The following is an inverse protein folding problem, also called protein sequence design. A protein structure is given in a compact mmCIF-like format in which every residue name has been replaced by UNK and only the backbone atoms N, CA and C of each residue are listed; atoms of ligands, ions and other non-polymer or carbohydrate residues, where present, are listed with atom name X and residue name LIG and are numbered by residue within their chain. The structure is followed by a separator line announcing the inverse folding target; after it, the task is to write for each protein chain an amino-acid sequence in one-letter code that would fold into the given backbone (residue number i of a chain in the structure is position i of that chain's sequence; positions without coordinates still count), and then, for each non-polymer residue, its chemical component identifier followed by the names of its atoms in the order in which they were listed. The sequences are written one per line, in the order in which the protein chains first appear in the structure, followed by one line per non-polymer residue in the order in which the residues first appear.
data_IF_422915594177
#
_entry.id   IF_422915594177
#
_cell.length_a   1.000
_cell.length_b   1.000
_cell.length_c   1.000
_cell.angle_alpha   90.00
_cell.angle_beta   90.00
_cell.angle_gamma   90.00
#
_symmetry.space_group_name_H-M   'P 1'
#
loop_
_entity.id
_entity.type
_entity.pdbx_description
1 polymer ?
#
# COMPACT_ATOMS: atom_id res chain seq x y z
N UNK A 1 39.63 15.99 -10.17
CA UNK A 1 38.97 16.67 -10.78
C UNK A 1 37.90 15.57 -11.51
N UNK A 2 36.54 15.49 -11.36
CA UNK A 2 35.61 14.34 -11.89
C UNK A 2 36.22 14.40 -13.37
N UNK A 3 36.25 12.88 -13.38
CA UNK A 3 36.99 12.62 -15.07
C UNK A 3 36.06 13.43 -16.12
N UNK A 4 36.84 14.20 -16.69
CA UNK A 4 35.85 14.70 -17.89
C UNK A 4 35.39 14.42 -19.10
N UNK A 5 36.26 13.09 -19.47
CA UNK A 5 35.40 11.87 -20.27
C UNK A 5 33.63 11.60 -19.53
N UNK A 6 33.74 11.14 -18.54
CA UNK A 6 32.98 10.99 -17.91
C UNK A 6 31.05 11.92 -18.20
N UNK A 7 31.87 13.09 -17.73
CA UNK A 7 31.07 14.39 -17.87
C UNK A 7 30.65 14.90 -19.01
N UNK A 8 31.46 14.57 -20.33
CA UNK A 8 31.31 14.78 -21.78
C UNK A 8 30.14 14.02 -22.07
N UNK A 9 30.24 12.55 -21.80
CA UNK A 9 29.85 11.40 -22.30
C UNK A 9 28.03 11.58 -21.21
N UNK A 10 28.30 11.93 -20.37
CA UNK A 10 26.42 12.80 -19.70
C UNK A 10 25.90 13.53 -20.44
N UNK A 11 26.64 14.48 -20.80
CA UNK A 11 26.14 15.99 -21.33
C UNK A 11 25.50 15.47 -22.59
N UNK A 12 26.44 14.92 -23.61
CA UNK A 12 26.48 14.19 -24.91
C UNK A 12 24.65 13.36 -24.69
N UNK A 13 24.54 12.26 -23.64
CA UNK A 13 23.16 11.74 -23.36
C UNK A 13 22.59 12.45 -22.91
N UNK A 14 22.43 13.90 -22.28
CA UNK A 14 21.16 14.31 -22.00
C UNK A 14 20.83 15.24 -23.20
N UNK A 15 21.42 15.78 -23.69
CA UNK A 15 21.34 16.31 -25.30
C UNK A 15 20.84 15.97 -25.84
N UNK A 16 21.30 14.27 -26.60
CA UNK A 16 20.12 13.65 -27.25
C UNK A 16 18.92 13.21 -26.65
N UNK A 17 18.60 12.85 -25.56
CA UNK A 17 17.33 12.97 -24.81
C UNK A 17 16.44 14.29 -24.70
N UNK A 18 17.36 15.76 -24.94
CA UNK A 18 16.61 16.94 -25.27
C UNK A 18 15.87 16.88 -26.47
N UNK A 19 16.74 16.38 -27.68
CA UNK A 19 16.58 16.69 -28.93
C UNK A 19 15.44 15.26 -29.50
N UNK A 20 15.33 14.54 -28.57
CA UNK A 20 14.23 13.31 -28.89
C UNK A 20 12.88 14.02 -28.07
N UNK A 21 12.57 14.71 -27.16
CA UNK A 21 11.55 15.09 -26.65
C UNK A 21 11.04 16.52 -26.79
N UNK A 22 11.92 17.48 -27.39
CA UNK A 22 11.60 18.56 -27.07
C UNK A 22 10.07 19.55 -27.88
N UNK A 23 10.69 18.34 -29.27
CA UNK A 23 9.51 18.95 -30.52
C UNK A 23 8.42 18.03 -30.32
N UNK A 24 8.05 17.67 -29.40
CA UNK A 24 6.56 16.97 -29.05
C UNK A 24 5.89 17.49 -28.37
N UNK A 25 4.80 17.90 -28.87
CA UNK A 25 3.53 18.71 -28.60
C UNK A 25 3.06 18.03 -26.95
N UNK A 26 3.35 18.69 -25.86
CA UNK A 26 2.63 18.66 -24.52
C UNK A 26 1.33 19.09 -24.42
N UNK A 27 0.40 19.97 -25.15
CA UNK A 27 -0.42 20.63 -24.79
C UNK A 27 -1.98 19.96 -24.78
N UNK A 28 -1.62 18.94 -24.90
CA UNK A 28 -2.71 18.06 -24.76
C UNK A 28 -2.90 17.21 -22.97
N UNK A 29 -1.41 17.59 -22.56
CA UNK A 29 -1.80 17.55 -20.76
C UNK A 29 -1.75 18.46 -20.14
N UNK A 30 -2.13 19.80 -20.52
CA UNK A 30 -2.21 20.67 -20.21
C UNK A 30 -4.34 21.08 -19.87
N UNK A 31 -4.76 20.03 -20.79
CA UNK A 31 -6.56 20.62 -20.63
C UNK A 31 -6.86 19.96 -19.66
N UNK A 32 -8.27 19.96 -18.96
CA UNK A 32 -8.72 18.65 -18.19
C UNK A 32 -9.59 17.86 -19.12
N UNK A 33 -9.14 16.52 -18.39
CA UNK A 33 -9.57 15.47 -18.54
C UNK A 33 -10.78 14.75 -18.01
N UNK A 34 -11.33 13.67 -18.28
CA UNK A 34 -11.87 12.92 -17.31
C UNK A 34 -11.51 12.72 -16.02
N UNK A 35 -12.08 11.92 -15.03
CA UNK A 35 -11.60 11.92 -13.90
C UNK A 35 -10.44 11.08 -13.57
N UNK A 36 -10.86 10.09 -14.36
CA UNK A 36 -9.71 8.82 -14.65
C UNK A 36 -8.54 9.19 -14.49
N UNK A 37 -8.43 9.73 -15.83
CA UNK A 37 -6.91 10.36 -16.82
C UNK A 37 -6.46 11.28 -15.75
N UNK A 38 -7.64 12.32 -15.66
CA UNK A 38 -6.46 13.56 -14.75
C UNK A 38 -6.01 12.62 -12.47
N UNK A 39 -6.86 11.96 -12.85
CA UNK A 39 -6.38 11.15 -11.38
C UNK A 39 -4.80 10.63 -11.57
N UNK A 40 -4.92 9.86 -12.90
CA UNK A 40 -3.80 9.24 -13.33
C UNK A 40 -2.48 10.48 -13.34
N UNK A 41 -2.91 10.96 -14.13
CA UNK A 41 -1.66 12.15 -14.31
C UNK A 41 -1.36 12.57 -13.20
N UNK A 42 -2.36 13.13 -12.21
CA UNK A 42 -1.73 14.09 -11.20
C UNK A 42 -0.88 13.00 -10.34
N UNK A 43 -2.07 11.59 -9.66
CA UNK A 43 -0.98 10.71 -9.17
C UNK A 43 0.43 10.23 -9.90
N UNK A 44 0.53 10.04 -10.88
CA UNK A 44 2.05 9.97 -11.50
C UNK A 44 3.35 10.98 -11.08
N UNK A 45 2.90 12.26 -11.25
CA UNK A 45 3.03 13.54 -11.02
C UNK A 45 3.45 13.57 -9.37
N UNK A 46 2.70 13.04 -8.91
CA UNK A 46 2.93 13.37 -7.45
C UNK A 46 4.05 12.34 -7.00
N UNK A 47 4.03 11.40 -7.18
CA UNK A 47 4.84 9.76 -7.04
C UNK A 47 6.17 10.21 -7.60
N UNK A 48 6.54 10.60 -8.49
CA UNK A 48 7.88 10.52 -9.40
C UNK A 48 8.42 12.09 -8.28
N UNK A 49 7.78 12.57 -7.89
CA UNK A 49 7.90 14.44 -6.93
C UNK A 49 8.52 13.33 -5.70
N UNK A 50 7.65 12.70 -5.17
CA UNK A 50 8.09 11.84 -4.12
C UNK A 50 9.31 10.95 -4.05
N UNK A 51 9.16 10.21 -4.81
CA UNK A 51 10.62 8.93 -4.73
C UNK A 51 11.55 9.68 -5.09
N UNK A 52 11.94 10.71 -5.82
CA UNK A 52 12.93 11.70 -5.52
C UNK A 52 13.60 12.30 -4.49
N UNK A 53 12.88 12.71 -3.30
CA UNK A 53 12.82 13.05 -2.02
C UNK A 53 14.28 12.09 -1.56
N UNK A 54 15.60 12.78 -1.03
CA UNK A 54 16.75 12.19 0.11
C UNK A 54 16.02 11.11 1.05
N UNK A 55 16.82 9.83 1.19
CA UNK A 55 16.36 8.93 1.45
C UNK A 55 15.87 9.19 3.62
N UNK A 56 16.56 10.12 3.90
CA UNK A 56 16.28 10.38 5.41
C UNK A 56 15.07 11.14 5.08
N UNK A 57 14.52 12.02 4.67
CA UNK A 57 13.21 12.75 4.38
C UNK A 57 12.34 11.27 4.05
N UNK A 58 12.59 11.02 2.95
CA UNK A 58 11.55 9.74 3.02
C UNK A 58 11.31 8.33 4.24
N UNK A 59 12.18 8.52 5.16
CA UNK A 59 12.04 7.70 6.21
C UNK A 59 11.65 8.08 7.36
N UNK A 60 11.80 9.48 7.07
CA UNK A 60 10.80 10.48 8.03
C UNK A 60 9.35 10.66 8.28
N UNK A 61 8.81 10.62 6.67
CA UNK A 61 7.74 10.73 5.83
C UNK A 61 7.13 9.39 6.32
N UNK A 62 7.68 8.28 6.27
CA UNK A 62 7.52 7.30 6.32
C UNK A 62 7.17 6.97 8.09
N UNK A 63 8.07 7.38 9.08
CA UNK A 63 7.57 7.02 10.63
C UNK A 63 6.17 8.29 10.94
N UNK A 64 6.43 9.30 10.12
CA UNK A 64 4.89 9.93 10.25
C UNK A 64 4.08 9.18 9.58
N UNK A 65 3.93 8.63 8.59
CA UNK A 65 2.70 7.32 8.21
C UNK A 65 2.68 6.67 9.17
N UNK A 66 3.49 5.47 9.65
CA UNK A 66 3.13 4.58 10.52
C UNK A 66 2.60 4.84 11.77
N UNK A 67 3.06 6.28 12.04
CA UNK A 67 2.40 6.69 13.58
C UNK A 67 0.81 6.95 13.03
N UNK A 68 0.50 7.79 12.50
CA UNK A 68 -0.64 8.27 12.21
C UNK A 68 -1.58 7.01 11.93
N UNK A 69 -1.25 6.50 10.92
CA UNK A 69 -1.98 4.86 10.80
C UNK A 69 -2.32 4.01 11.85
N UNK A 70 -1.52 3.88 12.73
CA UNK A 70 -1.63 2.89 13.55
C UNK A 70 -2.39 4.09 14.67
N UNK A 71 -2.48 5.31 15.03
CA UNK A 71 -3.10 5.52 15.86
C UNK A 71 -4.72 5.66 14.97
N UNK A 72 -5.06 5.54 14.05
CA UNK A 72 -6.16 5.37 13.08
C UNK A 72 -6.68 3.95 13.36
N UNK A 73 -5.61 2.64 13.94
CA UNK A 73 -5.79 1.78 13.73
C UNK A 73 -6.35 1.28 15.20
N UNK A 74 -5.39 1.80 16.33
CA UNK A 74 -6.23 2.21 17.75
C UNK A 74 -7.25 3.11 18.25
N UNK A 75 -7.45 3.88 17.18
CA UNK A 75 -8.74 4.92 17.35
C UNK A 75 -10.61 3.77 16.63
N UNK A 76 -9.76 2.65 15.56
CA UNK A 76 -11.26 1.84 15.37
C UNK A 76 -10.61 0.72 16.49
N UNK A 77 -10.31 0.61 17.43
CA UNK A 77 -10.13 -0.92 18.19
C UNK A 77 -10.76 -0.23 19.59
N UNK A 78 -10.80 1.45 20.12
CA UNK A 78 -11.29 1.44 20.93
C UNK A 78 -12.71 1.52 20.87
N UNK A 79 -13.08 1.98 19.46
CA UNK A 79 -14.32 2.28 19.11
C UNK A 79 -15.32 0.91 18.67
N UNK A 80 -14.65 -0.13 18.55
CA UNK A 80 -15.22 -1.67 18.62
C UNK A 80 -15.14 -2.94 19.77
N UNK A 81 -14.16 -2.45 20.89
CA UNK A 81 -13.52 -3.22 22.05
C UNK A 81 -14.45 -3.68 22.70
N UNK A 82 -15.51 -2.50 22.85
CA UNK A 82 -17.19 -2.81 23.88
C UNK A 82 -18.25 -3.65 22.99
N UNK A 83 -17.70 -3.92 21.98
CA UNK A 83 -19.00 -3.90 21.17
C UNK A 83 -19.17 -5.56 20.96
N UNK A 84 -19.83 -6.51 21.50
CA UNK A 84 -19.75 -8.15 21.38
C UNK A 84 -19.73 -8.83 23.09
N UNK A 85 -19.68 -7.78 24.06
CA UNK A 85 -19.51 -8.15 25.07
C UNK A 85 -21.47 -8.78 26.29
N UNK A 86 -22.23 -8.54 24.89
CA UNK A 86 -23.26 -9.55 25.29
C UNK A 86 -23.60 -10.41 24.88
N UNK A 87 -24.74 -11.56 24.90
CA UNK A 87 -25.29 -12.43 24.08
C UNK A 87 -25.96 -11.81 22.88
N UNK A 88 -26.56 -10.92 22.99
CA UNK A 88 -27.54 -10.06 21.80
C UNK A 88 -26.49 -9.42 21.01
N UNK A 89 -25.17 -9.39 21.42
CA UNK A 89 -24.71 -8.09 20.26
C UNK A 89 -23.66 -9.38 19.64
N UNK A 90 -23.23 -10.47 20.59
CA UNK A 90 -22.74 -11.55 19.59
C UNK A 90 -22.97 -11.78 18.04
N UNK A 91 -24.28 -11.82 17.91
CA UNK A 91 -24.92 -11.91 16.62
C UNK A 91 -24.62 -10.99 15.58
N UNK A 92 -24.46 -9.53 15.99
CA UNK A 92 -24.11 -8.42 15.25
C UNK A 92 -22.82 -8.31 15.28
N UNK A 93 -21.96 -8.84 14.84
CA UNK A 93 -20.41 -8.42 14.61
C UNK A 93 -20.12 -7.71 13.73
N UNK A 94 -20.97 -8.23 12.64
CA UNK A 94 -20.58 -6.92 11.74
C UNK A 94 -20.58 -5.53 11.91
N UNK A 95 -21.32 -5.16 12.82
CA UNK A 95 -20.99 -3.78 13.19
C UNK A 95 -19.53 -3.24 13.64
N UNK A 96 -19.05 -4.17 14.40
CA UNK A 96 -17.42 -4.10 14.77
C UNK A 96 -16.67 -3.35 13.38
N UNK A 97 -16.80 -4.69 12.19
CA UNK A 97 -16.43 -4.09 11.36
C UNK A 97 -17.02 -2.81 10.11
N UNK A 98 -18.03 -2.58 10.23
CA UNK A 98 -18.72 -1.50 9.84
C UNK A 98 -18.04 -0.13 10.59
N UNK A 99 -17.90 -0.05 12.05
CA UNK A 99 -17.28 1.00 12.07
C UNK A 99 -15.85 1.15 12.28
N UNK A 100 -14.79 0.16 12.52
CA UNK A 100 -13.64 -0.02 11.82
C UNK A 100 -13.77 0.86 10.50
N UNK A 101 -14.51 0.62 9.85
CA UNK A 101 -14.55 0.55 8.16
C UNK A 101 -15.01 2.51 8.31
N UNK A 102 -15.64 3.16 8.84
CA UNK A 102 -15.94 4.24 8.87
C UNK A 102 -14.32 5.18 9.88
N UNK A 103 -13.68 4.64 10.53
CA UNK A 103 -12.84 5.40 11.27
C UNK A 103 -11.39 5.43 10.84
N UNK A 104 -11.43 4.15 10.32
CA UNK A 104 -10.09 4.09 9.47
C UNK A 104 -9.96 5.13 8.29
N UNK A 105 -10.63 5.60 7.39
CA UNK A 105 -10.22 6.15 6.59
C UNK A 105 -10.23 7.69 7.28
N UNK A 106 -10.79 8.36 7.94
CA UNK A 106 -10.50 9.13 8.94
C UNK A 106 -8.50 9.23 8.73
N UNK A 107 -8.03 8.34 9.80
CA UNK A 107 -6.68 8.02 9.80
C UNK A 107 -6.04 8.56 8.30
N UNK A 108 -6.28 8.17 7.38
CA UNK A 108 -5.45 7.83 5.90
C UNK A 108 -5.70 9.65 5.46
N UNK A 109 -6.87 10.06 5.58
CA UNK A 109 -7.33 11.34 4.90
C UNK A 109 -6.41 12.28 6.36
N UNK A 110 -6.05 12.57 7.59
CA UNK A 110 -5.60 12.98 8.18
C UNK A 110 -3.98 12.84 7.80
N UNK A 111 -3.35 11.70 7.62
CA UNK A 111 -1.85 11.45 7.18
C UNK A 111 -1.61 12.05 5.98
N UNK A 112 -2.97 12.26 5.11
CA UNK A 112 -2.59 13.07 3.53
C UNK A 112 -2.02 14.57 3.58
N UNK A 113 -3.05 15.22 4.84
CA UNK A 113 -2.72 16.28 5.16
C UNK A 113 -1.47 16.39 6.21
N UNK A 114 -1.52 15.87 6.78
CA UNK A 114 -0.25 15.82 7.30
C UNK A 114 1.29 15.48 6.71
N UNK A 115 1.28 14.96 5.57
CA UNK A 115 2.53 14.67 4.79
C UNK A 115 3.00 13.32 5.29
N UNK A 116 2.47 12.15 5.66
CA UNK A 116 3.01 11.10 6.54
C UNK A 116 2.80 10.52 4.73
N UNK A 117 3.59 9.26 4.66
CA UNK A 117 3.72 8.46 3.48
C UNK A 117 3.58 7.18 3.56
N UNK A 118 2.64 5.99 3.23
CA UNK A 118 3.00 4.70 3.63
C UNK A 118 3.17 4.04 1.85
N UNK A 119 4.18 2.68 2.46
CA UNK A 119 4.47 1.91 1.62
C UNK A 119 3.64 1.61 0.35
N UNK A 120 2.62 1.46 0.73
CA UNK A 120 1.49 0.98 -0.33
C UNK A 120 1.43 2.09 -1.61
N UNK A 121 1.56 3.39 -0.71
CA UNK A 121 1.36 4.52 -1.97
C UNK A 121 2.56 4.50 -2.77
N UNK A 122 4.00 4.22 -2.06
CA UNK A 122 5.11 4.43 -3.27
C UNK A 122 4.95 2.84 -3.90
N UNK A 123 4.23 2.02 -3.84
CA UNK A 123 3.76 1.23 -4.73
C UNK A 123 3.73 1.84 -6.20
N UNK A 124 2.54 2.37 -6.45
CA UNK A 124 2.33 3.14 -7.45
C UNK A 124 3.67 4.10 -8.57
N UNK A 125 5.08 4.13 -7.81
CA UNK A 125 5.84 4.34 -8.25
C UNK A 125 6.57 3.38 -9.28
N UNK A 126 6.05 2.26 -9.15
CA UNK A 126 6.47 1.03 -9.75
C UNK A 126 6.26 2.16 -11.18
N UNK A 127 5.12 2.54 -11.94
CA UNK A 127 5.15 2.94 -12.79
C UNK A 127 5.76 3.98 -13.77
N UNK A 128 6.23 5.07 -13.30
CA UNK A 128 6.95 5.76 -13.75
C UNK A 128 8.43 5.11 -13.92
N UNK A 129 8.60 4.18 -12.87
CA UNK A 129 9.80 3.25 -13.05
C UNK A 129 10.04 2.60 -14.26
N UNK A 130 9.09 2.08 -14.79
CA UNK A 130 8.73 0.92 -16.06
C UNK A 130 8.91 1.97 -17.29
N UNK A 131 8.14 3.10 -16.91
CA UNK A 131 8.48 3.95 -18.19
C UNK A 131 9.86 4.56 -18.52
N UNK A 132 11.00 4.17 -16.99
CA UNK A 132 11.84 4.72 -17.43
C UNK A 132 12.01 6.55 -17.09
N UNK A 133 11.27 6.90 -16.45
CA UNK A 133 11.35 8.45 -15.76
C UNK A 133 11.98 8.22 -14.70
N UNK A 134 11.81 7.03 -13.56
CA UNK A 134 12.95 7.15 -12.75
C UNK A 134 13.66 6.12 -12.59
N UNK A 135 15.00 5.67 -11.64
CA UNK A 135 15.62 4.21 -11.71
C UNK A 135 15.23 3.51 -10.66
N UNK A 136 15.00 1.74 -11.26
CA UNK A 136 14.57 1.22 -10.44
C UNK A 136 15.21 0.97 -8.95
N UNK A 137 16.63 1.41 -8.70
CA UNK A 137 16.93 1.62 -7.55
C UNK A 137 17.14 2.86 -7.02
N UNK A 138 16.19 3.83 -7.46
CA UNK A 138 15.80 4.97 -6.52
C UNK A 138 14.09 4.75 -6.01
N UNK A 139 13.42 3.87 -6.64
CA UNK A 139 12.47 3.06 -6.39
C UNK A 139 12.28 1.84 -5.30
N UNK A 140 13.29 1.47 -5.54
CA UNK A 140 13.68 0.25 -4.01
C UNK A 140 14.36 0.85 -2.97
N UNK A 141 15.01 1.67 -3.06
CA UNK A 141 15.52 2.77 -2.11
C UNK A 141 14.33 3.55 -1.39
N UNK A 142 13.40 4.38 -1.79
CA UNK A 142 12.49 4.55 -2.16
C UNK A 142 11.38 3.97 -1.15
N UNK A 143 10.81 3.27 -2.11
CA UNK A 143 9.95 1.78 -0.57
C UNK A 143 10.51 1.46 0.33
N UNK A 144 11.58 1.38 0.28
CA UNK A 144 12.80 0.39 1.79
C UNK A 144 12.70 1.48 2.96
N UNK A 145 13.12 2.77 2.67
CA UNK A 145 13.04 3.93 3.61
C UNK A 145 11.67 3.99 4.19
N UNK A 146 11.12 3.96 3.28
CA UNK A 146 8.86 3.75 3.67
C UNK A 146 8.52 3.13 4.16
N UNK A 147 8.85 1.84 4.01
CA UNK A 147 8.43 0.50 4.51
C UNK A 147 9.39 0.11 5.91
N UNK A 148 10.52 0.62 6.32
CA UNK A 148 11.11 0.48 7.16
C UNK A 148 10.70 1.99 8.26
N UNK A 149 10.30 2.80 7.32
CA UNK A 149 9.98 3.99 8.66
C UNK A 149 8.35 3.60 9.12
N UNK A 150 7.74 3.11 8.16
CA UNK A 150 6.26 3.00 8.81
C UNK A 150 6.60 1.83 9.57
N UNK A 151 7.44 0.60 9.52
CA UNK A 151 7.31 -0.51 10.83
C UNK A 151 7.83 0.36 12.15
N UNK A 152 8.86 0.99 12.27
CA UNK A 152 9.27 2.37 13.50
C UNK A 152 8.03 3.24 13.62
N UNK A 153 7.38 3.49 12.63
CA UNK A 153 6.21 5.01 13.16
C UNK A 153 5.65 3.87 14.07
N UNK A 154 4.71 2.60 13.75
CA UNK A 154 4.29 1.76 14.47
C UNK A 154 4.54 0.89 15.56
N UNK A 155 5.85 0.89 15.33
CA UNK A 155 6.83 0.35 16.84
C UNK A 155 6.74 1.68 18.29
N UNK A 156 6.99 3.18 17.67
CA UNK A 156 7.25 4.05 18.25
C UNK A 156 5.22 4.39 19.10
N UNK A 157 4.50 4.39 18.39
CA UNK A 157 3.05 3.73 19.21
C UNK A 157 2.72 2.87 19.63
N UNK A 158 3.54 1.63 19.35
CA UNK A 158 3.43 0.62 20.33
C UNK A 158 3.65 0.78 21.86
N UNK A 159 5.52 1.59 21.63
CA UNK A 159 5.89 1.92 22.58
C UNK A 159 5.22 2.60 23.78
N UNK A 160 4.71 4.01 23.12
CA UNK A 160 3.65 4.80 24.46
C UNK A 160 2.85 3.88 24.87
N UNK A 161 2.37 3.24 23.98
CA UNK A 161 0.76 2.21 24.44
C UNK A 161 1.32 1.54 25.42
N UNK A 162 2.05 0.79 25.59
CA UNK A 162 2.61 0.45 27.07
C UNK A 162 2.87 1.55 28.30
N UNK A 163 2.99 2.28 28.17
CA UNK A 163 3.51 3.84 28.54
C UNK A 163 1.95 3.90 29.20
N UNK A 164 1.33 4.71 28.23
CA UNK A 164 -0.35 4.68 28.60
C UNK A 164 -1.01 3.98 29.73
N UNK A 165 -0.71 2.57 29.80
CA UNK A 165 -1.20 0.76 30.41
C UNK A 165 -2.67 0.56 29.35
N UNK A 166 -2.35 1.11 28.24
CA UNK A 166 -3.54 0.30 26.98
C UNK A 166 -3.25 -0.83 26.70
N UNK A 167 -2.11 -1.74 26.59
CA UNK A 167 -2.75 -3.06 26.87
C UNK A 167 -2.92 -4.06 28.15
N UNK A 168 -3.37 -3.10 29.57
CA UNK A 168 -3.87 -3.51 30.49
C UNK A 168 -5.09 -3.38 30.47
N UNK A 169 -5.94 -3.21 29.27
CA UNK A 169 -7.48 -3.17 29.13
C UNK A 169 -7.68 -4.24 28.58
N UNK A 170 -8.36 -5.22 29.36
CA UNK A 170 -8.84 -6.35 29.01
C UNK A 170 -9.76 -6.81 27.42
N UNK A 171 -10.86 -5.61 27.30
CA UNK A 171 -11.13 -5.36 26.15
C UNK A 171 -10.70 -4.52 24.87
N UNK A 172 -9.81 -4.01 24.94
CA UNK A 172 -8.59 -3.26 24.09
C UNK A 172 -7.63 -4.75 23.66
N UNK A 173 -7.26 -4.95 24.38
CA UNK A 173 -6.11 -6.45 24.36
C UNK A 173 -6.92 -7.42 23.40
N UNK A 174 -8.18 -8.02 24.13
CA UNK A 174 -9.03 -9.21 22.95
C UNK A 174 -9.52 -8.39 22.33
N UNK A 175 -9.57 -7.48 21.94
CA UNK A 175 -10.09 -6.95 20.42
C UNK A 175 -8.94 -6.35 19.57
N UNK A 176 -7.84 -6.55 20.01
CA UNK A 176 -6.50 -6.27 19.02
C UNK A 176 -6.06 -7.96 19.18
N UNK A 177 -6.11 -8.98 19.70
CA UNK A 177 -6.01 -10.29 19.51
C UNK A 177 -6.59 -10.82 18.38
N UNK A 178 -8.39 -10.89 18.66
CA UNK A 178 -9.01 -10.89 17.75
C UNK A 178 -8.48 -10.69 16.08
N UNK A 179 -8.73 -9.28 15.72
CA UNK A 179 -7.77 -8.58 14.77
C UNK A 179 -6.89 -8.89 13.64
N UNK A 180 -5.93 -9.49 14.71
CA UNK A 180 -4.25 -9.85 14.87
C UNK A 180 -4.93 -11.82 14.07
N UNK A 181 -5.44 -12.26 14.93
CA UNK A 181 -6.17 -14.00 14.53
C UNK A 181 -6.73 -13.77 13.36
N UNK A 182 -7.77 -12.64 13.39
CA UNK A 182 -8.12 -12.58 11.56
C UNK A 182 -7.42 -12.67 10.27
N UNK A 183 -6.07 -11.31 10.94
CA UNK A 183 -5.13 -11.90 9.55
C UNK A 183 -4.65 -12.44 9.46
N UNK A 184 -4.85 -14.04 10.22
CA UNK A 184 -4.07 -15.24 10.15
C UNK A 184 -4.82 -16.09 9.50
N UNK A 185 -6.09 -15.93 8.81
CA UNK A 185 -6.97 -16.81 8.21
C UNK A 185 -7.29 -17.72 8.57
N UNK A 186 -6.61 -19.31 7.69
CA UNK A 186 -7.38 -20.55 8.06
C UNK A 186 -6.29 -20.96 9.35
N UNK A 187 -4.91 -20.32 9.43
CA UNK A 187 -4.37 -20.64 11.03
C UNK A 187 -4.81 -20.44 11.80
N UNK A 188 -5.45 -18.34 11.76
CA UNK A 188 -6.16 -17.89 12.65
C UNK A 188 -7.94 -19.07 13.19
N UNK A 189 -8.40 -19.18 12.28
CA UNK A 189 -10.03 -20.05 12.66
C UNK A 189 -9.80 -21.42 13.40
N UNK A 190 -8.47 -21.79 13.43
CA UNK A 190 -8.32 -22.92 13.93
C UNK A 190 -7.39 -22.83 15.40
N UNK A 191 -6.43 -22.12 15.41
CA UNK A 191 -5.85 -21.81 16.31
C UNK A 191 -6.33 -20.94 17.86
N UNK A 192 -7.23 -19.96 17.44
CA UNK A 192 -8.24 -18.79 17.80
C UNK A 192 -9.14 -19.67 19.00
N UNK A 193 -10.19 -20.77 18.27
CA UNK A 193 -10.92 -21.47 18.88
C UNK A 193 -10.45 -22.25 20.00
N UNK A 194 -9.21 -22.80 20.02
CA UNK A 194 -9.09 -23.54 21.49
C UNK A 194 -7.78 -22.34 22.09
N UNK A 195 -7.75 -21.49 21.62
CA UNK A 195 -7.05 -20.15 22.40
C UNK A 195 -8.29 -19.72 23.35
N UNK A 196 -9.35 -19.81 22.55
CA UNK A 196 -10.48 -19.15 24.26
C UNK A 196 -11.20 -20.43 24.95
N UNK A 197 -10.21 -21.67 24.69
CA UNK A 197 -10.96 -22.46 25.54
C UNK A 197 -9.65 -22.78 27.29
N UNK A 198 -8.45 -22.86 26.38
CA UNK A 198 -7.45 -23.13 26.78
C UNK A 198 -6.64 -22.21 27.52
N UNK A 199 -6.47 -20.97 26.84
CA UNK A 199 -5.76 -19.91 27.17
C UNK A 199 -4.24 -20.10 26.47
N UNK A 200 -4.11 -21.40 25.56
CA UNK A 200 -2.67 -21.55 25.16
C UNK A 200 -3.03 -21.54 23.55
N UNK A 201 -1.53 -21.24 22.63
CA UNK A 201 -1.83 -21.32 21.19
C UNK A 201 -1.14 -22.45 21.13
N UNK A 202 -1.76 -23.57 20.48
CA UNK A 202 -1.17 -24.98 20.15
C UNK A 202 -1.36 -25.08 18.42
N UNK A 203 -0.01 -25.31 18.22
CA UNK A 203 0.52 -25.20 16.61
C UNK A 203 0.56 -26.62 16.33
N UNK A 204 0.70 -27.93 17.52
CA UNK A 204 1.30 -28.84 17.05
C UNK A 204 0.17 -29.66 15.73
N UNK A 205 -0.98 -29.35 15.82
CA UNK A 205 -2.12 -30.18 15.12
C UNK A 205 -2.09 -29.22 13.68
N UNK A 206 -1.42 -28.21 13.43
CA UNK A 206 -1.49 -27.15 12.44
C UNK A 206 -0.50 -27.65 11.05
N UNK A 207 -1.05 -29.05 10.41
CA UNK A 207 -0.89 -29.51 8.91
C UNK A 207 -0.11 -28.55 7.66
N UNK A 208 0.95 -28.60 7.54
CA UNK A 208 2.21 -28.21 6.39
C UNK A 208 1.09 -27.17 5.14
N UNK A 209 -0.28 -28.00 4.96
CA UNK A 209 -0.88 -27.17 3.82
C UNK A 209 -1.65 -25.98 4.68
N UNK A 210 -2.30 -26.17 5.55
CA UNK A 210 -2.94 -25.39 6.00
C UNK A 210 -1.76 -23.26 6.46
N UNK A 211 -0.55 -23.64 6.87
CA UNK A 211 0.29 -22.95 7.06
C UNK A 211 0.53 -22.10 4.97
N UNK A 212 0.34 -22.71 4.12
CA UNK A 212 0.91 -22.39 2.69
C UNK A 212 -0.75 -21.69 2.27
N UNK A 213 -1.68 -22.42 2.81
CA UNK A 213 -3.12 -21.65 2.61
C UNK A 213 -3.62 -20.65 3.24
N UNK A 214 -2.93 -20.27 4.54
CA UNK A 214 -2.69 -19.27 4.98
C UNK A 214 -1.98 -17.89 4.74
N UNK A 215 -0.51 -18.32 4.24
CA UNK A 215 0.03 -17.64 3.89
C UNK A 215 -0.20 -16.93 2.02
N UNK A 216 -0.75 -17.60 1.47
CA UNK A 216 -1.10 -17.82 -0.22
C UNK A 216 -2.67 -16.58 0.27
N UNK A 217 -3.71 -16.47 1.16
CA UNK A 217 -4.71 -15.78 1.65
C UNK A 217 -4.55 -15.11 2.30
N UNK A 218 -3.33 -14.39 3.23
CA UNK A 218 -2.93 -13.20 3.53
C UNK A 218 -1.64 -12.69 2.21
N UNK A 219 -1.02 -13.26 1.26
CA UNK A 219 -0.68 -12.57 -0.17
C UNK A 219 -2.00 -11.99 -0.82
N UNK A 220 -2.88 -12.95 -1.27
CA UNK A 220 -4.22 -12.46 -1.76
C UNK A 220 -5.05 -11.61 -1.49
N UNK A 221 -5.43 -11.18 -0.09
CA UNK A 221 -5.97 -10.46 0.72
C UNK A 221 -5.05 -9.04 0.56
N UNK A 222 -3.85 -8.87 0.88
CA UNK A 222 -2.94 -8.18 0.58
C UNK A 222 -2.63 -7.73 -0.92
N UNK A 223 -3.04 -8.64 -2.04
CA UNK A 223 -3.15 -7.68 -3.97
C UNK A 223 -4.40 -7.21 -3.46
N UNK A 224 -5.45 -7.41 -3.24
CA UNK A 224 -6.64 -6.89 -3.02
C UNK A 224 -6.90 -5.44 -2.23
N UNK A 225 -6.06 -5.48 -0.84
CA UNK A 225 -6.15 -4.28 -0.39
C UNK A 225 -4.78 -3.36 -1.18
N UNK A 226 -3.72 -3.52 -1.56
CA UNK A 226 -2.78 -3.14 -2.61
C UNK A 226 -3.23 -2.19 -3.86
N UNK A 227 -4.22 -3.04 -4.12
CA UNK A 227 -5.13 -2.47 -5.17
C UNK A 227 -5.71 -1.49 -4.89
N UNK A 228 -6.27 -1.26 -4.03
CA UNK A 228 -7.76 -0.09 -3.63
C UNK A 228 -6.13 1.09 -3.02
N UNK A 229 -5.95 0.55 -1.66
CA UNK A 229 -4.29 1.69 -1.23
C UNK A 229 -3.69 2.50 -2.39
N UNK A 230 -3.55 1.96 -3.16
CA UNK A 230 -2.60 2.53 -4.46
C UNK A 230 -3.34 3.25 -5.36
N UNK A 231 -4.54 2.96 -5.48
CA UNK A 231 -5.90 3.89 -6.41
C UNK A 231 -6.15 4.98 -5.52
N UNK A 232 -5.61 5.20 -4.05
CA UNK A 232 -5.88 6.55 -3.10
C UNK A 232 -5.10 7.67 -3.75
N UNK A 233 -3.64 7.02 -4.15
CA UNK A 233 -3.20 8.77 -4.74
C UNK A 233 -3.77 9.09 -6.14
N UNK A 234 -4.40 8.09 -6.81
CA UNK A 234 -4.44 8.54 -8.28
C UNK A 234 -6.31 9.23 -7.72
N UNK A 235 -6.93 8.51 -7.66
CA UNK A 235 -8.41 9.49 -7.04
C UNK A 235 -8.41 10.40 -5.95
N UNK A 236 -7.02 10.79 -5.27
CA UNK A 236 -7.28 12.36 -4.73
C UNK A 236 -6.75 13.32 -5.87
N UNK A 237 -6.15 12.92 -7.25
CA UNK A 237 -6.17 13.94 -8.02
C UNK A 237 -7.31 13.82 -9.03
N UNK A 238 -8.18 13.01 -9.30
CA UNK A 238 -9.18 12.83 -10.21
C UNK A 238 -10.19 14.40 -10.55
N UNK A 239 -10.10 15.19 -9.37
CA UNK A 239 -10.70 16.43 -9.06
C UNK A 239 -9.85 17.48 -8.32
N UNK A 240 -9.76 19.00 -9.10
CA UNK A 240 -9.43 19.67 -8.39
C UNK A 240 -9.81 20.22 -7.08
N UNK A 241 -11.21 20.00 -6.71
CA UNK A 241 -11.55 20.72 -5.39
C UNK A 241 -11.48 18.79 -4.43
N UNK A 242 -10.58 19.66 -3.11
CA UNK A 242 -10.13 18.73 -2.22
C UNK A 242 -11.69 18.17 -2.00
N UNK A 243 -12.64 18.72 -1.61
CA UNK A 243 -13.67 17.39 -0.94
C UNK A 243 -13.76 15.88 -1.89
N UNK A 244 -13.81 15.93 -3.01
CA UNK A 244 -13.71 15.06 -4.43
C UNK A 244 -12.82 14.12 -3.61
N UNK A 245 -11.29 14.12 -3.19
CA UNK A 245 -10.36 13.69 -3.29
C UNK A 245 -10.54 13.02 -1.90
N UNK A 246 -11.01 13.90 -1.31
CA UNK A 246 -11.67 13.42 0.53
C UNK A 246 -12.24 11.91 0.93
N UNK A 247 -13.48 12.25 -0.35
CA UNK A 247 -14.77 11.18 -0.10
C UNK A 247 -14.07 10.57 -0.80
N UNK A 248 -13.98 10.42 -1.90
CA UNK A 248 -13.16 8.91 -2.82
C UNK A 248 -12.31 8.52 -2.14
N UNK A 249 -11.36 8.99 -1.45
CA UNK A 249 -10.39 8.19 -0.63
C UNK A 249 -11.13 7.63 0.81
N UNK A 250 -12.46 8.28 1.07
CA UNK A 250 -13.01 7.91 2.28
C UNK A 250 -13.49 5.88 2.12
N UNK A 251 -14.33 6.43 0.38
CA UNK A 251 -14.98 5.07 0.00
C UNK A 251 -13.35 4.25 0.11
N UNK A 252 -12.53 4.59 -0.73
CA UNK A 252 -11.22 3.66 -1.13
C UNK A 252 -10.81 2.71 0.33
N UNK A 253 -10.87 3.85 1.14
CA UNK A 253 -10.04 2.97 2.30
C UNK A 253 -11.33 2.30 3.38
N UNK A 254 -12.81 2.89 2.82
CA UNK A 254 -13.90 2.34 3.80
C UNK A 254 -14.05 0.33 3.19
N UNK A 255 -13.87 0.25 1.87
CA UNK A 255 -14.55 -0.80 1.17
C UNK A 255 -12.60 -1.52 1.52
N UNK A 256 -11.70 -1.94 1.46
CA UNK A 256 -10.72 -3.03 1.90
C UNK A 256 -10.81 -3.50 3.52
N UNK A 257 -11.18 -2.11 4.13
CA UNK A 257 -11.86 -2.45 5.44
C UNK A 257 -12.81 -3.43 6.09
N UNK A 258 -14.29 -2.90 4.90
CA UNK A 258 -15.04 -3.61 4.76
C UNK A 258 -14.73 -5.21 4.36
N UNK A 259 -13.99 -5.09 3.79
CA UNK A 259 -13.51 -6.79 3.29
C UNK A 259 -12.55 -7.23 4.27
N UNK A 260 -12.21 -7.02 5.21
CA UNK A 260 -10.95 -7.28 6.10
C UNK A 260 -9.89 -8.09 5.40
N UNK A 261 -9.24 -6.63 4.23
CA UNK A 261 -7.97 -6.97 3.58
C UNK A 261 -6.65 -6.71 3.88
N UNK A 262 -5.99 -7.74 4.02
CA UNK A 262 -4.84 -7.77 4.75
C UNK A 262 -4.00 -6.07 4.37
N UNK A 263 -3.63 -5.76 5.49
CA UNK A 263 -2.36 -4.59 5.03
C UNK A 263 -1.19 -4.24 5.51
N UNK A 264 -0.25 -3.61 5.04
CA UNK A 264 1.06 -4.74 5.48
C UNK A 264 1.18 -3.27 6.80
N UNK A 265 1.03 -1.28 6.33
CA UNK A 265 1.14 -0.95 7.66
C UNK A 265 1.02 -1.21 8.72
N UNK A 266 -0.57 -1.68 8.61
CA UNK A 266 -1.25 -2.01 9.85
C UNK A 266 -0.64 -2.92 10.82
N UNK A 267 -0.40 -4.05 9.62
CA UNK A 267 0.12 -5.79 10.03
C UNK A 267 1.53 -5.05 10.88
N UNK A 268 1.85 -4.09 10.68
CA UNK A 268 3.47 -3.64 11.55
C UNK A 268 2.79 -3.36 12.46
N UNK A 269 1.73 -2.25 12.85
CA UNK A 269 1.11 -2.15 14.24
C UNK A 269 0.71 -3.50 15.07
N UNK A 270 -0.06 -4.59 14.78
CA UNK A 270 -0.65 -5.36 14.82
C UNK A 270 0.59 -6.19 15.77
N UNK A 271 1.64 -6.47 14.56
CA UNK A 271 2.86 -7.05 15.33
C UNK A 271 3.77 -6.67 16.79
N UNK A 272 3.78 -5.53 16.58
CA UNK A 272 4.73 -4.72 17.79
C UNK A 272 3.54 -5.29 18.84
N UNK A 273 2.44 -4.57 18.60
CA UNK A 273 1.02 -4.86 19.97
C UNK A 273 1.18 -5.92 20.55
N UNK A 274 1.49 -7.16 19.85
CA UNK A 274 1.76 -8.66 20.07
C UNK A 274 2.45 -9.03 20.86
N UNK A 275 4.00 -8.11 20.54
CA UNK A 275 5.35 -8.58 21.62
C UNK A 275 4.78 -7.85 22.38
N UNK A 276 4.15 -6.35 22.81
CA UNK A 276 4.19 -5.56 23.93
C UNK A 276 3.02 -6.52 24.42
N UNK A 277 2.21 -7.06 24.49
CA UNK A 277 1.06 -7.49 25.39
C UNK A 277 2.12 -8.45 26.06
N UNK A 278 3.24 -9.24 26.20
CA UNK A 278 3.58 -10.28 26.66
C UNK A 278 4.21 -9.59 28.13
N UNK A 279 4.58 -8.35 27.72
CA UNK A 279 5.32 -7.15 28.84
C UNK A 279 4.16 -6.11 29.81
N UNK A 280 3.12 -6.14 29.17
CA UNK A 280 2.00 -5.03 30.09
C UNK A 280 0.39 -5.35 29.69
N UNK A 281 0.15 -7.12 29.46
CA UNK A 281 -1.63 -7.75 29.54
C UNK A 281 -1.58 -7.69 30.81
N UNK A 282 -3.50 -8.00 30.66
CA UNK A 282 -4.06 -8.17 32.15
C UNK A 282 -3.88 -9.05 32.39
N UNK A 283 -4.09 -9.28 33.73
CA UNK A 283 -3.94 -10.38 34.50
C UNK A 283 -5.01 -11.78 33.74
N UNK A 284 -5.89 -11.07 33.22
CA UNK A 284 -7.37 -12.30 32.83
C UNK A 284 -7.51 -11.39 31.62
N UNK A 285 -7.76 -12.18 30.35
CA UNK A 285 -8.78 -11.80 28.98
C UNK A 285 -9.94 -12.45 29.42
N UNK A 286 -11.22 -11.50 28.92
CA UNK A 286 -12.65 -12.15 28.99
C UNK A 286 -12.84 -11.78 27.01
N UNK A 287 -12.82 -13.11 26.61
CA UNK A 287 -13.22 -13.71 25.31
C UNK A 287 -14.46 -14.35 25.13
N UNK A 288 -15.21 -14.18 23.67
CA UNK A 288 -16.10 -14.70 23.29
C UNK A 288 -15.65 -16.47 22.75
N UNK A 289 -16.26 -17.43 23.57
CA UNK A 289 -16.03 -18.88 23.00
C UNK A 289 -17.03 -18.86 22.21
N UNK A 290 -17.07 -18.97 21.12
CA UNK A 290 -17.99 -19.46 20.03
C UNK A 290 -18.24 -21.24 20.00
N UNK A 291 -16.83 -21.97 20.76
CA UNK A 291 -16.98 -23.15 20.54
C UNK A 291 -18.18 -23.25 21.65
N UNK A 292 -19.81 -23.40 21.86
CA UNK A 292 -20.59 -24.53 22.60
C UNK A 292 -20.04 -25.64 22.83
N UNK A 293 -20.41 -26.73 23.53
CA UNK A 293 -20.06 -28.23 24.12
C UNK A 293 -19.52 -29.26 23.10
N UNK A 294 -18.73 -28.57 22.15
CA UNK A 294 -17.85 -29.29 21.18
C UNK A 294 -16.47 -29.29 21.66
N UNK A 295 -15.75 -28.77 22.91
CA UNK A 295 -14.77 -29.07 23.00
C UNK A 295 -15.12 -30.06 24.46
N UNK A 296 -15.34 -31.32 23.52
CA UNK A 296 -15.70 -32.59 24.38
C UNK A 296 -14.58 -33.42 24.75
N UNK A 297 -13.30 -32.98 24.06
CA UNK A 297 -12.54 -34.52 24.60
C UNK A 297 -10.70 -33.53 24.82
N UNK A 298 -10.49 -32.28 25.12
CA UNK A 298 -9.15 -31.81 25.00
C UNK A 298 -8.41 -31.67 26.60
N UNK A 299 -9.24 -31.77 27.89
CA UNK A 299 -9.00 -31.72 29.09
C UNK A 299 -9.89 -32.65 30.02
N UNK A 300 -8.50 -33.25 30.33
CA UNK A 300 -9.21 -34.49 31.62
C UNK A 300 -9.86 -33.64 32.95
N UNK A 301 -11.47 -33.52 32.91
CA UNK A 301 -11.80 -33.03 33.90
C UNK A 301 -12.87 -31.83 33.29
N UNK A 302 -14.48 -32.89 33.96
CA UNK A 302 -15.59 -32.58 32.84
C UNK A 302 -16.34 -31.46 33.73
N UNK A 303 -16.28 -30.39 32.55
CA UNK A 303 -17.04 -29.22 33.24
C UNK A 303 -17.68 -28.99 31.24
N UNK A 304 -19.16 -28.94 30.93
CA UNK A 304 -19.77 -28.06 29.57
C UNK A 304 -18.97 -26.74 30.00
N UNK A 305 -18.08 -26.43 29.29
CA UNK A 305 -18.16 -25.02 28.49
C UNK A 305 -19.82 -24.56 27.52
N UNK A 306 -20.77 -23.84 28.34
CA UNK A 306 -21.51 -23.20 27.12
C UNK A 306 -20.90 -22.43 26.01
N UNK A 307 -21.40 -21.81 24.81
CA UNK A 307 -20.86 -20.23 24.68
C UNK A 307 -21.48 -19.26 25.16
N UNK A 308 -20.45 -18.37 25.13
CA UNK A 308 -20.20 -17.04 26.57
C UNK A 308 -19.03 -16.86 26.44
N UNK A 309 -19.22 -15.44 27.43
CA UNK A 309 -17.79 -15.17 27.69
C UNK A 309 -17.23 -15.72 29.00
N UNK A 310 -16.26 -16.13 28.50
CA UNK A 310 -14.82 -17.03 29.21
C UNK A 310 -13.92 -15.70 29.44
N UNK A 311 -13.31 -15.77 31.11
CA UNK A 311 -12.11 -15.51 31.57
C UNK A 311 -11.06 -16.16 31.08
N UNK A 312 -10.67 -16.31 30.85
CA UNK A 312 -8.65 -16.65 30.43
C UNK A 312 -7.56 -15.95 31.59
N UNK A 313 -6.91 -17.27 32.62
CA UNK A 313 -6.21 -16.34 33.71
C UNK A 313 -5.04 -16.83 33.52
N UNK A 314 -4.29 -17.51 32.54
CA UNK A 314 -2.98 -18.10 31.84
C UNK A 314 -3.79 -18.10 30.66
N UNK A 315 -2.71 -17.10 29.80
CA UNK A 315 -2.83 -16.89 28.57
C UNK A 315 -1.09 -16.70 27.93
N UNK A 316 -0.38 -17.86 27.90
CA UNK A 316 0.58 -17.90 27.70
C UNK A 316 1.18 -17.93 26.52
N UNK A 317 -0.46 -18.71 25.47
CA UNK A 317 0.51 -18.77 24.38
C UNK A 317 0.60 -17.54 23.45
N UNK A 318 -0.31 -16.46 23.88
CA UNK A 318 0.41 -14.99 23.35
C UNK A 318 1.93 -14.57 23.92
N UNK A 319 3.22 -14.67 23.12
CA UNK A 319 4.28 -14.25 22.94
C UNK A 319 4.83 -14.07 21.89
N UNK A 320 6.25 -14.18 21.52
CA UNK A 320 7.42 -14.16 20.76
C UNK A 320 6.79 -15.15 19.91
N UNK A 321 6.48 -16.05 19.67
CA UNK A 321 6.16 -17.21 18.91
C UNK A 321 4.92 -17.03 18.01
N UNK A 322 3.65 -16.75 18.82
CA UNK A 322 2.96 -16.21 18.02
C UNK A 322 3.00 -14.67 17.19
N UNK A 323 3.64 -13.69 17.40
CA UNK A 323 4.03 -12.50 17.26
C UNK A 323 5.05 -13.23 16.01
N UNK A 324 5.79 -13.60 15.82
CA UNK A 324 7.13 -14.32 14.96
C UNK A 324 6.00 -15.04 13.48
N UNK A 325 5.02 -16.07 14.33
CA UNK A 325 3.79 -16.61 13.04
C UNK A 325 3.58 -15.68 12.35
N UNK A 326 2.58 -14.59 13.27
CA UNK A 326 1.99 -13.40 12.39
C UNK A 326 2.91 -12.44 11.32
N UNK A 327 3.72 -12.37 11.97
CA UNK A 327 5.00 -12.10 11.29
C UNK A 327 5.26 -12.50 10.08
N UNK A 328 5.77 -13.97 9.46
CA UNK A 328 5.99 -14.89 8.68
C UNK A 328 4.64 -15.10 7.97
N UNK A 329 3.31 -15.14 8.27
CA UNK A 329 2.45 -15.56 7.59
C UNK A 329 1.12 -14.47 7.26
N UNK A 330 1.76 -13.15 8.30
CA UNK A 330 0.40 -12.27 7.27
C UNK A 330 1.27 -11.35 7.39
N UNK A 331 2.43 -10.53 7.78
CA UNK A 331 2.91 -8.89 7.54
C UNK A 331 3.79 -9.82 6.53
N UNK A 332 4.34 -10.40 5.88
CA UNK A 332 4.99 -10.38 5.15
C UNK A 332 4.34 -10.79 4.24
N UNK A 333 3.59 -11.82 3.88
CA UNK A 333 2.89 -11.78 2.59
C UNK A 333 2.12 -10.76 2.35
N UNK A 334 1.58 -9.97 3.70
CA UNK A 334 0.61 -9.15 3.15
C UNK A 334 1.46 -7.75 2.37
N UNK A 335 2.37 -7.77 2.90
CA UNK A 335 3.40 -6.70 2.11
C UNK A 335 3.48 -6.78 0.66
N UNK A 336 3.90 -8.32 0.20
CA UNK A 336 4.23 -8.65 -1.07
C UNK A 336 3.20 -8.37 -1.65
N UNK A 337 1.78 -8.93 -1.60
CA UNK A 337 0.84 -8.70 -1.71
C UNK A 337 0.73 -7.34 -2.06
N UNK A 338 0.34 -6.48 -1.32
CA UNK A 338 0.13 -5.18 -1.25
C UNK A 338 1.00 -4.65 -2.52
N UNK A 339 2.28 -4.71 -2.30
CA UNK A 339 3.48 -4.45 -3.85
C UNK A 339 2.84 -5.10 -5.09
N UNK A 340 1.90 -6.06 -5.42
CA UNK A 340 1.95 -7.07 -6.70
C UNK A 340 0.69 -6.11 -7.03
N UNK A 341 -0.50 -6.10 -5.90
CA UNK A 341 -1.70 -5.58 -6.50
C UNK A 341 -1.38 -3.77 -6.92
N UNK A 342 -0.41 -3.21 -5.94
CA UNK A 342 -0.66 -1.59 -6.25
C UNK A 342 0.45 -0.92 -6.91
N UNK A 343 1.67 -2.41 -7.07
CA UNK A 343 2.78 -1.89 -7.70
C UNK A 343 2.98 -2.33 -9.03
N UNK A 344 1.83 -3.23 -9.24
CA UNK A 344 2.34 -3.86 -10.68
C UNK A 344 0.83 -4.03 -11.32
N UNK A 345 -0.24 -4.57 -10.79
CA UNK A 345 -1.42 -4.81 -11.37
C UNK A 345 -2.00 -3.22 -11.55
N UNK A 346 -2.24 -2.71 -10.70
CA UNK A 346 -2.89 -1.46 -10.92
C UNK A 346 -2.23 -0.34 -11.90
N UNK A 347 -0.89 -0.48 -11.44
CA UNK A 347 0.00 0.25 -12.33
C UNK A 347 -0.40 0.23 -13.96
N UNK A 348 -0.20 -1.41 -14.46
CA UNK A 348 -0.39 -1.69 -15.41
C UNK A 348 -1.88 -1.59 -15.96
N UNK A 349 -2.56 -1.95 -15.04
CA UNK A 349 -4.68 -1.13 -16.04
C UNK A 349 -4.68 0.45 -15.90
N UNK A 350 -3.97 1.16 -15.35
CA UNK A 350 -3.71 2.48 -15.50
C UNK A 350 -2.95 3.03 -16.74
N UNK A 351 -1.81 2.17 -17.16
CA UNK A 351 -1.27 2.56 -18.34
C UNK A 351 -2.12 1.94 -19.41
N UNK A 352 -2.70 0.68 -19.07
CA UNK A 352 -3.30 0.60 -20.62
C UNK A 352 -4.54 1.53 -21.21
N UNK A 353 -5.39 1.86 -19.88
CA UNK A 353 -6.15 2.70 -19.92
C UNK A 353 -6.18 4.02 -20.02
N UNK A 354 -4.92 4.67 -20.09
CA UNK A 354 -4.56 6.14 -20.50
C UNK A 354 -3.42 6.52 -21.05
N UNK A 355 -2.43 5.20 -21.89
CA UNK A 355 -1.97 4.89 -22.94
C UNK A 355 -0.58 6.40 -23.10
N UNK A 356 -1.63 6.37 -24.02
CA UNK A 356 -0.69 7.98 -25.05
C UNK A 356 -0.94 9.11 -23.92
N UNK A 357 -1.90 9.64 -23.11
CA UNK A 357 -1.28 10.12 -21.85
C UNK A 357 0.05 10.16 -20.72
N UNK A 358 -0.11 8.91 -20.63
CA UNK A 358 0.64 8.49 -19.64
C UNK A 358 2.48 8.74 -20.47
N UNK A 359 2.26 7.89 -21.58
CA UNK A 359 3.46 8.05 -22.59
C UNK A 359 4.04 9.55 -22.62
N UNK A 360 3.18 10.56 -22.75
CA UNK A 360 3.27 11.83 -22.93
C UNK A 360 3.86 12.79 -21.82
N UNK A 361 3.35 12.31 -20.18
CA UNK A 361 3.59 12.80 -19.36
C UNK A 361 5.35 12.46 -18.96
N UNK A 362 5.18 11.04 -18.98
CA UNK A 362 6.61 10.40 -18.69
C UNK A 362 7.83 10.68 -19.94
N UNK A 363 7.49 11.10 -21.61
CA UNK A 363 8.35 12.36 -22.22
C UNK A 363 8.67 13.28 -21.04
N UNK A 364 7.89 14.21 -21.52
CA UNK A 364 7.93 15.70 -20.79
C UNK A 364 8.81 15.69 -19.19
N UNK A 365 8.35 14.66 -18.41
CA UNK A 365 9.16 14.41 -17.17
C UNK A 365 10.72 14.21 -17.36
N UNK A 366 10.89 13.19 -18.69
CA UNK A 366 12.26 12.95 -18.79
C UNK A 366 12.97 14.41 -19.44
N UNK A 367 12.26 14.88 -20.52
CA UNK A 367 13.11 16.28 -20.87
C UNK A 367 13.24 17.24 -19.93
N UNK A 368 12.52 17.48 -18.57
CA UNK A 368 12.53 18.43 -17.81
C UNK A 368 13.89 17.84 -16.71
N UNK A 369 13.82 16.81 -16.40
CA UNK A 369 14.53 16.27 -15.89
C UNK A 369 16.31 15.72 -16.44
N UNK A 370 16.24 16.01 -18.11
CA UNK A 370 17.12 15.94 -18.80
C UNK A 370 17.90 17.59 -18.87
N UNK A 371 16.86 18.18 -18.96
CA UNK A 371 17.32 19.64 -18.57
C UNK A 371 18.28 20.18 -17.53
N UNK A 372 17.49 19.79 -16.36
CA UNK A 372 17.95 19.86 -15.70
C UNK A 372 19.77 19.34 -14.81
N UNK A 373 19.80 18.53 -15.23
CA UNK A 373 20.96 17.58 -15.41
C UNK A 373 21.83 18.22 -16.17
N UNK A 374 21.47 18.50 -17.56
CA UNK A 374 22.42 19.55 -18.46
C UNK A 374 22.70 20.16 -17.87
N UNK A 375 21.86 21.56 -17.11
CA UNK A 375 22.61 22.67 -15.99
C UNK A 375 23.48 22.35 -15.31
N UNK A 376 23.44 21.71 -14.31
CA UNK A 376 24.06 21.31 -13.39
C UNK A 376 25.44 20.69 -14.02
N UNK A 377 25.34 19.82 -14.86
CA UNK A 377 27.19 19.33 -15.65
C UNK A 377 27.95 21.21 -15.93
N UNK A 378 26.50 21.79 -16.67
CA UNK A 378 27.51 23.09 -17.55
C UNK A 378 27.97 23.75 -16.39
N UNK A 379 27.09 23.84 -15.54
CA UNK A 379 27.71 24.56 -13.99
C UNK A 379 28.38 24.11 -13.40
N UNK A 380 28.94 22.54 -13.23
CA UNK A 380 30.39 22.09 -12.77
C UNK A 380 31.32 22.23 -13.81
N UNK A 381 30.93 22.38 -15.00
CA UNK A 381 32.50 22.68 -16.33
C UNK A 381 32.62 23.94 -16.54
N UNK A 382 31.90 24.74 -16.72
CA UNK A 382 32.12 26.38 -16.55
C UNK A 382 31.83 27.35 -15.97
N UNK A 383 30.90 27.27 -14.19
CA UNK A 383 31.08 28.21 -13.50
C UNK A 383 29.21 28.31 -13.81
N UNK A 384 28.78 29.05 -12.64
CA UNK A 384 27.28 29.20 -12.85
C UNK A 384 27.03 29.72 -13.63
N UNK A 385 26.05 29.62 -14.32
CA UNK A 385 25.69 30.15 -15.68
C UNK A 385 24.50 31.07 -14.67
N UNK A 386 24.78 32.63 -15.32
CA UNK A 386 23.68 33.82 -15.01
C UNK A 386 22.77 33.50 -16.39
N UNK A 387 22.32 32.90 -17.20
CA UNK A 387 21.64 33.27 -18.31
C UNK A 387 20.58 31.94 -18.19
N UNK A 388 19.40 32.38 -18.57
CA UNK A 388 18.04 31.50 -18.59
C UNK A 388 18.17 31.02 -20.18
N UNK A 389 18.42 29.52 -19.22
CA UNK A 389 17.86 28.30 -20.53
C UNK A 389 16.32 28.50 -20.20
N UNK A 390 15.27 28.18 -20.71
CA UNK A 390 13.80 28.50 -20.62
C UNK A 390 13.46 27.71 -19.86
N UNK A 391 13.21 28.14 -18.71
CA UNK A 391 12.20 27.56 -17.69
C UNK A 391 11.01 27.41 -18.19
N UNK A 392 9.98 26.34 -18.51
CA UNK A 392 8.86 26.41 -18.82
C UNK A 392 7.82 27.05 -17.74
N UNK A 393 7.95 27.55 -17.35
CA UNK A 393 7.52 28.09 -16.16
C UNK A 393 6.91 29.81 -16.77
N UNK A 394 5.68 29.31 -17.12
CA UNK A 394 4.99 30.87 -17.85
C UNK A 394 3.88 29.90 -18.91
N UNK A 395 3.26 29.07 -18.91
CA UNK A 395 2.02 28.79 -19.41
C UNK A 395 0.78 28.63 -19.09
N UNK A 396 0.39 29.03 -18.23
CA UNK A 396 -0.85 29.13 -17.48
C UNK A 396 -1.63 30.54 -18.27
N UNK A 397 -1.21 30.46 -19.38
CA UNK A 397 -2.41 31.57 -20.19
C UNK A 397 -3.08 30.45 -21.26
N UNK A 398 -3.98 30.06 -20.50
CA UNK A 398 -5.29 29.64 -21.55
C UNK A 398 -5.17 30.35 -23.03
N UNK A 399 -5.46 30.08 -24.35
CA UNK A 399 -5.41 30.44 -25.38
C UNK A 399 -6.16 29.12 -26.24
N UNK A 400 -6.98 28.79 -26.78
CA UNK A 400 -7.67 27.89 -27.17
C UNK A 400 -6.62 27.80 -28.88
N UNK A 401 -5.82 26.71 -28.85
CA UNK A 401 -5.78 25.85 -30.31
C UNK A 401 -6.50 24.95 -30.74
N UNK A 402 -6.90 25.86 -32.33
CA UNK A 402 -8.19 25.11 -33.14
C UNK A 402 -7.18 23.83 -33.59
N UNK A 403 -7.90 22.72 -33.94
CA UNK A 403 -8.16 21.46 -34.47
C UNK A 403 -7.17 21.36 -35.34
N UNK A 404 -5.91 20.93 -35.79
CA UNK A 404 -5.00 20.75 -37.12
C UNK A 404 -5.58 19.25 -37.45
N UNK A 405 -6.12 18.86 -38.33
CA UNK A 405 -7.17 17.63 -39.50
C UNK A 405 -5.97 17.02 -39.60
N UNK A 406 -4.68 16.73 -39.52
CA UNK A 406 -3.52 15.29 -40.31
C UNK A 406 -3.21 14.74 -39.52
N UNK A 407 -3.43 14.85 -38.23
CA UNK A 407 -2.79 13.46 -37.60
C UNK A 407 -2.40 12.19 -37.77
N UNK A 408 -3.19 11.48 -38.32
CA UNK A 408 -3.48 10.41 -39.22
C UNK A 408 -2.72 8.93 -39.72
N UNK A 409 -1.32 9.72 -40.00
CA UNK A 409 -0.52 9.47 -41.27
C UNK A 409 0.85 9.27 -40.65
N UNK A 410 1.66 9.46 -39.43
CA UNK A 410 2.83 9.04 -39.31
C UNK A 410 3.14 8.53 -38.02
N UNK A 411 3.30 7.33 -37.69
CA UNK A 411 3.95 5.88 -36.95
C UNK A 411 3.48 4.98 -37.35
N UNK A 412 4.18 4.10 -37.58
CA UNK A 412 4.22 2.87 -37.98
C UNK A 412 4.99 2.49 -36.75
N UNK A 413 4.47 1.76 -36.44
CA UNK A 413 5.32 0.74 -34.92
C UNK A 413 5.72 -0.79 -35.41
N UNK A 414 7.35 -0.97 -35.09
CA UNK A 414 7.87 -2.23 -35.48
C UNK A 414 6.94 -2.86 -34.34
N UNK A 415 6.32 -4.37 -34.78
CA UNK A 415 5.98 -5.27 -33.82
C UNK A 415 6.95 -6.38 -33.70
N UNK A 416 7.68 -5.92 -31.79
CA UNK A 416 8.94 -7.21 -31.89
C UNK A 416 7.79 -8.62 -30.75
N UNK A 417 6.54 -8.15 -30.65
CA UNK A 417 6.10 -8.83 -29.59
C UNK A 417 4.93 -9.97 -30.16
N UNK A 418 4.30 -10.27 -31.05
CA UNK A 418 3.93 -11.55 -31.70
C UNK A 418 3.89 -12.58 -32.67
N UNK A 419 4.95 -13.33 -32.43
CA UNK A 419 4.37 -14.55 -33.53
C UNK A 419 3.59 -15.66 -33.36
N UNK A 420 2.51 -15.72 -33.89
CA UNK A 420 1.42 -16.56 -33.72
C UNK A 420 1.69 -17.40 -34.73
N UNK A 421 1.81 -18.78 -34.80
CA UNK A 421 1.87 -20.09 -35.39
C UNK A 421 0.72 -19.71 -36.55
N UNK A 422 1.27 -19.87 -37.32
CA UNK A 422 0.89 -20.16 -38.98
C UNK A 422 -0.63 -21.15 -38.90
N UNK A 423 -1.82 -20.82 -39.65
CA UNK A 423 -2.65 -22.06 -39.91
C UNK A 423 -2.42 -22.88 -40.85
N UNK A 424 -2.59 -23.93 -40.91
CA UNK A 424 -2.16 -25.30 -42.54
C UNK A 424 -3.22 -24.88 -43.17
N UNK A 425 -2.66 -24.81 -44.68
CA UNK A 425 -3.64 -24.56 -45.79
C UNK A 425 -4.38 -25.53 -46.07
N UNK A 426 -5.85 -25.67 -46.80
CA UNK A 426 -6.47 -26.01 -47.22
C UNK A 426 -6.04 -27.43 -48.42
N UNK A 427 -6.38 -28.40 -48.65
CA UNK A 427 -6.33 -29.47 -49.82
C UNK A 427 -6.84 -28.55 -50.64
N UNK A 428 -6.52 -28.51 -52.00
CA UNK A 428 -7.24 -28.27 -53.62
C UNK A 428 -7.39 -29.67 -53.46
N UNK A 429 -9.22 -29.63 -53.88
CA UNK A 429 -9.26 -30.96 -54.76
C UNK A 429 -8.88 -31.10 -56.27
N UNK A 430 -8.58 -31.96 -57.40
CA UNK A 430 -8.16 -32.07 -58.14
C UNK A 430 -8.42 -33.71 -58.84
N UNK A 431 -9.35 -34.21 -58.85
CA UNK A 431 -10.10 -35.01 -60.05
C UNK A 431 -11.62 -35.20 -59.12
#
# INVERSE_FOLDING_TARGET
MPDNKKLAKLKAKYEKQIAAYQNVDYSSLDVSHGFATDGVLGGFREVVTKIRYTFGLQFLLGILGGLLFSIAVVAGIYATKAVGDTEAQASRLWIRTMIMGMIIPGGVILMTFLGGTLFTRHCFATLPTMLGVTKKRILFKGMAAVLFGNFIGSLILGVIFVGTGAYKDNQFTTRLLEIANQNLFTVGDKIFPQFSATGDLNYSGIGGGIWVQTIFASLISGFLCGILASGTGVVTHADKNPLVGIVVTFFCVLYYVLSNYSHGPSNMFYFWSLLFMKWSHPETLTIFNELGPAVQNLSSGGGQLAPGMIEITDWSGVGLNFSMVFFACALLPSIVGNWIGGGIVMPGVYYVNNREYVQLLAGKMKLENSQEQLREIIAMTQGPVNQGLPTLESTNTLNEPKLNKDFESKFEVEEVFLKTKKPKKPKKSEK
#
